data_IF_221613645310
#
_entry.id   IF_221613645310
#
_cell.length_a   1.000
_cell.length_b   1.000
_cell.length_c   1.000
_cell.angle_alpha   90.00
_cell.angle_beta   90.00
_cell.angle_gamma   90.00
#
_symmetry.space_group_name_H-M   'P 1'
#
loop_
_entity.id
_entity.type
_entity.pdbx_description
1 polymer ?
#
# COMPACT_ATOMS: atom_id res chain seq x y z
N UNK A 1 3.26 -14.03 6.49
CA UNK A 1 2.07 -15.36 6.00
C UNK A 1 2.34 -16.66 6.66
N UNK A 2 1.20 -17.25 6.75
CA UNK A 2 1.09 -18.91 7.37
C UNK A 2 0.63 -19.71 6.41
N UNK A 3 -0.51 -19.14 6.19
CA UNK A 3 -1.17 -19.91 5.16
C UNK A 3 -2.03 -19.15 4.39
N UNK A 4 -2.54 -19.43 2.97
CA UNK A 4 -2.57 -19.11 1.96
C UNK A 4 -4.16 -20.00 1.11
N UNK A 5 -4.74 -19.85 0.20
CA UNK A 5 -6.01 -20.08 -0.42
C UNK A 5 -6.10 -18.85 -1.77
N UNK A 6 -6.45 -19.95 -2.99
CA UNK A 6 -7.02 -18.94 -3.91
C UNK A 6 -8.47 -19.93 -4.55
N UNK A 7 -9.35 -19.25 -4.71
CA UNK A 7 -10.86 -19.61 -5.34
C UNK A 7 -11.47 -18.82 -6.71
N UNK A 8 -11.38 -19.66 -7.76
CA UNK A 8 -12.39 -19.18 -8.47
C UNK A 8 -11.49 -18.16 -9.40
N UNK A 9 -10.09 -18.05 -9.36
CA UNK A 9 -9.28 -16.83 -10.26
C UNK A 9 -8.36 -17.83 -11.12
N UNK A 10 -8.55 -17.35 -12.89
CA UNK A 10 -8.60 -17.91 -13.92
C UNK A 10 -8.75 -19.36 -13.89
N UNK A 11 -7.21 -19.84 -14.24
CA UNK A 11 -7.55 -21.53 -13.91
C UNK A 11 -7.67 -22.06 -12.79
N UNK A 12 -7.88 -21.47 -11.63
CA UNK A 12 -7.77 -21.94 -10.44
C UNK A 12 -9.29 -22.21 -9.91
N UNK A 13 -9.94 -23.41 -9.76
CA UNK A 13 -11.26 -23.57 -9.11
C UNK A 13 -11.04 -23.19 -7.56
N UNK A 14 -9.77 -24.25 -6.81
CA UNK A 14 -10.07 -24.23 -5.43
C UNK A 14 -8.35 -25.03 -5.37
N UNK A 15 -7.74 -24.05 -4.57
CA UNK A 15 -6.24 -24.31 -4.52
C UNK A 15 -5.85 -25.41 -3.24
N UNK A 16 -7.29 -25.45 -2.64
CA UNK A 16 -7.04 -25.90 -1.11
C UNK A 16 -6.19 -25.02 -0.26
N UNK A 17 -6.15 -25.02 1.14
CA UNK A 17 -5.00 -24.31 1.79
C UNK A 17 -4.17 -24.88 1.48
N UNK A 18 -3.20 -23.92 1.62
CA UNK A 18 -1.72 -24.04 1.19
C UNK A 18 -0.56 -23.66 2.37
N UNK A 19 -0.18 -24.35 3.27
CA UNK A 19 0.81 -23.92 4.27
C UNK A 19 2.27 -23.10 3.77
N UNK A 20 2.73 -22.25 4.35
CA UNK A 20 3.74 -21.33 3.84
C UNK A 20 4.40 -21.17 5.16
N UNK A 21 6.24 -21.44 4.45
CA UNK A 21 6.61 -20.88 5.61
C UNK A 21 7.37 -19.93 5.23
N UNK A 22 9.08 -19.87 5.80
CA UNK A 22 9.95 -18.28 5.30
C UNK A 22 10.18 -18.27 4.05
N UNK A 23 10.45 -19.42 3.20
CA UNK A 23 10.42 -19.48 1.95
C UNK A 23 9.70 -20.68 1.57
N UNK A 24 8.92 -20.42 0.27
CA UNK A 24 7.94 -21.84 -0.34
C UNK A 24 8.17 -22.06 -1.61
N UNK A 25 8.36 -23.22 -2.59
CA UNK A 25 8.49 -23.51 -3.66
C UNK A 25 7.58 -24.24 -4.33
N UNK A 26 6.95 -23.33 -5.38
CA UNK A 26 5.75 -24.29 -6.22
C UNK A 26 6.32 -24.39 -7.41
N UNK A 27 6.44 -26.20 -7.32
CA UNK A 27 7.04 -27.10 -8.34
C UNK A 27 5.80 -27.84 -9.05
N UNK A 28 5.98 -27.85 -10.67
CA UNK A 28 4.70 -28.78 -11.37
C UNK A 28 5.49 -28.51 -13.03
N UNK A 29 4.60 -29.06 -13.57
CA UNK A 29 4.91 -28.95 -15.28
C UNK A 29 4.09 -27.94 -15.94
N UNK A 30 3.86 -27.13 -16.82
CA UNK A 30 3.94 -25.89 -17.44
C UNK A 30 2.70 -26.46 -17.37
N UNK A 31 2.07 -25.22 -17.30
CA UNK A 31 0.25 -24.50 -17.28
C UNK A 31 -0.47 -25.38 -16.09
N UNK A 32 0.38 -25.62 -15.18
CA UNK A 32 -0.24 -26.33 -13.58
C UNK A 32 -0.93 -25.01 -12.72
N UNK A 33 -0.87 -23.89 -12.83
CA UNK A 33 -1.32 -22.66 -12.50
C UNK A 33 -0.22 -22.42 -11.32
N UNK A 34 1.10 -22.86 -11.13
CA UNK A 34 1.90 -22.18 -10.24
C UNK A 34 2.07 -20.51 -10.63
N UNK A 35 1.95 -19.92 -11.80
CA UNK A 35 1.77 -18.30 -12.12
C UNK A 35 0.85 -18.08 -11.43
N UNK A 36 -0.59 -18.49 -11.84
CA UNK A 36 -1.84 -18.29 -11.62
C UNK A 36 -1.95 -18.20 -9.75
N UNK A 37 -1.38 -19.13 -9.12
CA UNK A 37 -1.21 -19.00 -7.91
C UNK A 37 -0.37 -17.64 -7.14
N UNK A 38 0.53 -17.72 -7.79
CA UNK A 38 1.69 -16.34 -6.90
C UNK A 38 0.71 -15.04 -7.41
N UNK A 39 0.17 -14.89 -8.81
CA UNK A 39 -0.70 -14.11 -8.94
C UNK A 39 -1.76 -13.78 -8.52
N UNK A 40 -2.42 -14.63 -7.85
CA UNK A 40 -3.66 -14.69 -7.10
C UNK A 40 -3.52 -14.24 -5.24
N UNK A 41 -2.19 -13.85 -5.27
CA UNK A 41 -1.85 -13.58 -4.19
C UNK A 41 -1.48 -12.14 -3.92
N UNK A 42 -0.69 -11.95 -4.97
CA UNK A 42 -1.19 -10.21 -5.87
C UNK A 42 -2.14 -9.32 -5.14
N UNK A 43 -3.33 -9.92 -5.45
CA UNK A 43 -5.04 -9.74 -4.94
C UNK A 43 -5.16 -9.67 -3.33
N UNK A 44 -4.02 -9.65 -2.57
CA UNK A 44 -4.65 -9.76 -1.23
C UNK A 44 -4.08 -8.17 -1.22
N UNK A 45 -3.03 -7.38 -2.06
CA UNK A 45 -2.41 -5.53 -2.57
C UNK A 45 -4.06 -4.84 -2.44
N UNK A 46 -3.74 -3.80 -1.92
CA UNK A 46 -4.59 -3.05 -1.69
C UNK A 46 -5.01 -2.39 -2.95
N UNK A 47 -4.09 -2.16 -4.06
CA UNK A 47 -3.96 -1.15 -5.35
C UNK A 47 -4.55 -2.25 -6.40
N UNK A 48 -4.45 -3.05 -6.30
CA UNK A 48 -4.98 -4.47 -7.10
C UNK A 48 -6.62 -4.26 -7.38
N UNK A 49 -6.44 -4.49 -8.85
CA UNK A 49 -7.99 -4.58 -8.75
C UNK A 49 -7.89 -6.38 -9.72
N UNK A 50 -9.28 -6.93 -9.32
CA UNK A 50 -9.68 -7.98 -10.03
C UNK A 50 -10.71 -6.98 -11.40
N UNK A 51 -10.50 -7.87 -12.22
CA UNK A 51 -11.04 -7.82 -13.64
C UNK A 51 -11.80 -9.19 -13.95
N UNK A 52 -12.92 -8.75 -14.43
CA UNK A 52 -14.10 -9.69 -14.81
C UNK A 52 -12.93 -11.25 -15.30
N UNK A 53 -12.22 -10.85 -16.72
CA UNK A 53 -11.13 -11.26 -17.28
C UNK A 53 -10.18 -12.10 -16.18
N UNK A 54 -9.81 -12.25 -15.02
CA UNK A 54 -9.69 -12.68 -13.91
C UNK A 54 -10.57 -13.88 -13.05
N UNK A 55 -11.73 -13.81 -13.36
CA UNK A 55 -12.31 -14.95 -12.98
C UNK A 55 -12.48 -16.41 -13.84
N UNK A 56 -12.77 -17.53 -12.57
CA UNK A 56 -12.61 -18.55 -13.48
C UNK A 56 -13.75 -18.97 -14.25
N UNK A 57 -13.85 -18.89 -15.83
CA UNK A 57 -15.33 -19.27 -16.25
C UNK A 57 -15.78 -20.39 -16.10
N UNK A 58 -14.93 -21.46 -15.46
CA UNK A 58 -16.29 -22.82 -15.21
C UNK A 58 -16.96 -22.40 -13.79
N UNK A 59 -16.60 -21.66 -13.23
CA UNK A 59 -17.77 -21.36 -12.38
C UNK A 59 -18.60 -20.03 -12.09
N UNK A 60 -18.69 -19.73 -13.71
CA UNK A 60 -19.74 -18.50 -13.31
C UNK A 60 -20.88 -18.89 -12.39
N UNK A 61 -21.56 -19.89 -12.26
CA UNK A 61 -22.89 -19.75 -11.24
C UNK A 61 -22.89 -19.46 -10.33
N UNK A 62 -21.19 -20.00 -9.06
CA UNK A 62 -20.94 -19.97 -7.83
C UNK A 62 -20.47 -18.39 -7.96
N UNK A 63 -20.00 -18.11 -8.86
CA UNK A 63 -19.81 -16.55 -8.41
C UNK A 63 -20.78 -15.64 -9.02
N UNK A 64 -21.85 -15.95 -8.96
CA UNK A 64 -23.40 -14.80 -8.50
C UNK A 64 -23.50 -14.80 -7.12
N UNK A 65 -22.81 -15.85 -6.41
CA UNK A 65 -22.44 -15.51 -4.57
C UNK A 65 -21.63 -14.58 -4.78
N UNK A 66 -21.12 -13.94 -3.40
CA UNK A 66 -20.06 -13.72 -2.72
C UNK A 66 -19.41 -14.99 -2.18
N UNK A 67 -18.14 -14.90 -3.13
CA UNK A 67 -17.39 -15.68 -3.22
C UNK A 67 -16.02 -15.13 -2.43
N UNK A 68 -15.22 -15.72 -1.76
CA UNK A 68 -13.56 -15.33 -1.80
C UNK A 68 -12.44 -15.55 -2.47
N UNK A 69 -11.61 -15.17 -3.39
CA UNK A 69 -10.91 -15.36 -4.44
C UNK A 69 -9.56 -15.69 -3.80
N UNK A 70 -8.78 -14.98 -2.79
CA UNK A 70 -8.06 -14.86 -2.58
C UNK A 70 -7.80 -15.09 -0.84
N UNK A 71 -7.51 -15.66 -0.09
CA UNK A 71 -7.28 -15.40 1.87
C UNK A 71 -5.85 -15.92 2.03
N UNK A 72 -5.27 -15.41 2.85
CA UNK A 72 -4.05 -15.26 3.67
C UNK A 72 -4.23 -14.85 5.09
N UNK A 73 -3.35 -16.00 5.73
CA UNK A 73 -4.01 -16.05 7.73
C UNK A 73 -1.90 -15.83 7.93
N UNK A 74 -1.44 -14.59 8.58
CA UNK A 74 -0.69 -13.80 8.84
C UNK A 74 -0.62 -13.78 10.27
N UNK A 75 0.53 -13.98 11.09
CA UNK A 75 1.10 -13.90 12.77
C UNK A 75 1.76 -12.62 12.44
N UNK A 76 1.22 -12.31 13.54
CA UNK A 76 2.22 -10.77 14.15
C UNK A 76 2.98 -10.95 14.59
N UNK A 77 4.61 -10.32 14.28
CA UNK A 77 5.34 -10.22 14.91
C UNK A 77 5.29 -9.36 16.81
N UNK A 78 5.79 -9.96 17.42
CA UNK A 78 5.88 -9.01 18.61
C UNK A 78 5.88 -7.46 18.96
N UNK A 79 6.82 -6.81 17.89
CA UNK A 79 6.51 -5.28 17.52
C UNK A 79 4.80 -4.45 17.44
N UNK A 80 4.25 -5.37 16.46
CA UNK A 80 3.14 -5.11 15.64
C UNK A 80 2.12 -5.58 16.70
N UNK A 81 2.18 -6.62 17.38
CA UNK A 81 0.97 -6.78 18.63
C UNK A 81 1.57 -5.48 19.40
N UNK A 82 2.62 -5.27 20.12
CA UNK A 82 2.65 -4.07 21.49
C UNK A 82 2.24 -2.66 20.46
N UNK A 83 2.52 -2.69 18.99
CA UNK A 83 1.69 -1.34 18.29
C UNK A 83 0.10 -1.42 18.09
N UNK A 84 -0.83 -2.62 17.89
CA UNK A 84 -1.70 -2.60 18.33
C UNK A 84 -2.18 -2.66 19.53
N UNK A 85 -1.85 -3.67 20.42
CA UNK A 85 -2.48 -2.94 21.82
C UNK A 85 -2.09 -1.88 22.78
N UNK A 86 -1.08 -0.90 22.25
CA UNK A 86 -1.45 0.60 22.57
C UNK A 86 -1.88 1.08 22.14
N UNK A 87 -2.63 1.13 20.66
CA UNK A 87 -3.72 2.19 20.40
C UNK A 87 -5.00 1.68 20.83
N UNK A 88 -5.10 0.06 20.70
CA UNK A 88 -6.10 -0.41 21.03
C UNK A 88 -6.45 -1.17 22.37
N UNK A 89 -6.10 -0.69 23.93
CA UNK A 89 -5.88 -1.36 24.61
C UNK A 89 -7.21 -2.15 25.43
N UNK A 90 -8.03 -2.02 24.87
CA UNK A 90 -9.54 -2.38 25.16
C UNK A 90 -9.98 -3.62 24.48
N UNK A 91 -8.96 -4.29 23.06
CA UNK A 91 -9.16 -5.11 22.82
C UNK A 91 -8.04 -6.31 23.33
N UNK A 92 -8.48 -7.85 23.10
CA UNK A 92 -7.17 -8.95 23.53
C UNK A 92 -6.17 -8.95 22.70
N UNK A 93 -5.26 -9.64 23.00
CA UNK A 93 -4.38 -9.61 22.29
C UNK A 93 -4.22 -10.28 20.73
N UNK A 94 -4.22 -9.67 19.91
CA UNK A 94 -4.12 -10.36 18.36
C UNK A 94 -3.19 -10.40 18.16
N UNK A 95 -2.83 -12.32 17.98
CA UNK A 95 -2.03 -12.72 17.14
C UNK A 95 -1.74 -13.02 15.75
N UNK A 96 -2.91 -12.91 15.43
CA UNK A 96 -3.21 -13.66 14.07
C UNK A 96 -4.10 -12.57 12.99
N UNK A 97 -3.98 -12.56 11.76
CA UNK A 97 -4.84 -11.70 10.69
C UNK A 97 -5.15 -12.68 9.42
N UNK A 98 -6.80 -12.92 9.26
CA UNK A 98 -6.82 -13.25 7.95
C UNK A 98 -7.21 -11.81 6.92
N UNK A 99 -6.48 -11.85 5.87
CA UNK A 99 -6.99 -10.78 4.81
C UNK A 99 -7.48 -11.43 4.03
N UNK A 100 -8.50 -11.11 3.06
CA UNK A 100 -9.14 -11.99 2.13
C UNK A 100 -9.75 -10.84 1.03
N UNK A 101 -9.97 -11.28 -0.22
CA UNK A 101 -10.76 -10.58 -1.37
C UNK A 101 -11.93 -10.99 -2.09
N UNK A 102 -12.62 -10.45 -2.01
CA UNK A 102 -14.30 -11.62 -2.54
C UNK A 102 -14.10 -10.69 -4.50
N UNK A 103 -15.10 -11.54 -4.97
CA UNK A 103 -15.87 -11.21 -6.55
C UNK A 103 -16.45 -9.63 -6.23
N UNK A 104 -16.85 -9.94 -5.33
CA UNK A 104 -18.08 -8.72 -5.28
C UNK A 104 -17.26 -7.14 -4.29
N UNK A 105 -16.52 -7.42 -3.46
CA UNK A 105 -15.79 -6.54 -2.76
C UNK A 105 -14.40 -5.74 -3.74
N UNK A 106 -13.89 -4.64 -4.05
CA UNK A 106 -13.01 -4.53 -4.81
C UNK A 106 -11.67 -4.12 -3.55
N UNK A 107 -12.21 -4.16 -2.57
CA UNK A 107 -11.23 -3.53 -1.23
C UNK A 107 -11.23 -5.28 -0.29
N UNK A 108 -9.68 -4.84 0.34
CA UNK A 108 -9.10 -6.28 0.41
C UNK A 108 -9.81 -6.27 2.22
N UNK A 109 -10.51 -7.32 2.89
CA UNK A 109 -11.16 -7.09 4.07
C UNK A 109 -10.24 -8.11 5.06
N UNK A 110 -10.95 -7.72 6.55
CA UNK A 110 -9.71 -7.92 7.74
C UNK A 110 -10.94 -9.06 8.55
N UNK A 111 -9.79 -10.49 8.84
CA UNK A 111 -10.82 -11.14 9.72
C UNK A 111 -9.84 -11.24 11.36
N UNK A 112 -10.31 -11.09 12.64
CA UNK A 112 -9.50 -11.62 13.26
C UNK A 112 -10.01 -12.91 14.29
N UNK A 113 -8.41 -13.34 14.27
CA UNK A 113 -9.36 -15.35 15.13
C UNK A 113 -9.89 -15.39 15.75
N UNK A 114 -9.70 -14.10 17.28
CA UNK A 114 -9.93 -14.47 18.85
C UNK A 114 -10.78 -13.07 19.01
N UNK A 115 -11.66 -12.64 17.91
CA UNK A 115 -12.48 -11.36 18.30
C UNK A 115 -13.60 -11.54 17.64
N UNK A 116 -14.77 -11.69 18.74
CA UNK A 116 -15.86 -11.63 17.84
C UNK A 116 -16.31 -10.27 18.23
N UNK A 117 -16.36 -9.78 17.03
CA UNK A 117 -16.65 -7.99 16.73
C UNK A 117 -17.91 -7.89 15.96
N UNK A 118 -18.81 -9.27 16.16
CA UNK A 118 -20.24 -8.95 15.76
C UNK A 118 -21.12 -8.19 16.07
N UNK A 119 -21.14 -7.64 17.09
CA UNK A 119 -21.86 -6.65 18.15
C UNK A 119 -21.84 -4.90 18.10
N UNK A 120 -21.29 -4.91 16.37
CA UNK A 120 -21.07 -3.15 15.92
C UNK A 120 -22.13 -2.38 15.83
N UNK A 121 -23.21 -3.04 15.28
CA UNK A 121 -24.57 -2.75 14.90
C UNK A 121 -25.64 -1.41 16.41
N UNK A 122 -24.71 -1.65 17.11
CA UNK A 122 -25.59 -0.69 18.45
C UNK A 122 -24.11 0.25 19.10
N UNK A 123 -23.01 0.46 18.31
CA UNK A 123 -22.06 1.40 19.46
C UNK A 123 -22.38 2.62 19.50
N UNK A 124 -22.73 2.61 17.75
CA UNK A 124 -23.05 4.29 17.48
C UNK A 124 -24.38 4.94 18.32
N UNK A 125 -25.58 3.68 18.22
CA UNK A 125 -26.47 3.96 19.05
C UNK A 125 -26.02 4.24 20.99
N UNK A 126 -24.90 3.74 21.41
CA UNK A 126 -24.63 3.91 22.32
C UNK A 126 -23.83 4.84 22.74
N UNK A 127 -22.98 5.09 21.91
CA UNK A 127 -22.10 6.30 22.07
C UNK A 127 -23.36 7.57 22.18
N UNK A 128 -24.06 7.76 21.24
CA UNK A 128 -25.19 8.71 21.34
C UNK A 128 -26.00 8.88 22.36
N UNK A 129 -26.29 7.98 22.94
CA UNK A 129 -27.04 7.39 24.01
C UNK A 129 -26.43 8.02 25.49
N UNK A 130 -25.17 7.40 25.27
CA UNK A 130 -23.87 7.98 26.51
C UNK A 130 -23.82 9.46 26.71
N UNK A 131 -23.61 10.08 24.96
CA UNK A 131 -23.51 11.79 24.81
C UNK A 131 -24.73 11.66 25.32
N UNK A 132 -25.96 11.90 25.23
CA UNK A 132 -27.22 12.34 25.34
C UNK A 132 -27.07 12.08 27.19
N UNK A 133 -26.78 11.31 27.68
CA UNK A 133 -26.72 11.03 29.17
C UNK A 133 -25.99 12.00 29.71
N UNK A 134 -24.90 12.79 29.72
CA UNK A 134 -23.83 12.99 29.52
C UNK A 134 -24.39 14.70 29.68
N UNK A 135 -24.94 15.02 28.64
CA UNK A 135 -25.72 16.27 28.17
C UNK A 135 -27.06 16.32 29.76
N UNK A 136 -27.78 14.95 29.82
CA UNK A 136 -28.75 15.43 30.71
C UNK A 136 -28.19 15.54 32.10
N UNK A 137 -27.25 14.43 32.28
CA UNK A 137 -26.45 15.21 33.66
C UNK A 137 -25.75 16.66 34.08
N UNK A 138 -25.47 16.99 32.83
CA UNK A 138 -25.01 18.50 32.64
C UNK A 138 -26.12 19.13 33.17
N UNK A 139 -27.15 19.72 32.52
CA UNK A 139 -28.54 19.68 32.82
C UNK A 139 -29.44 19.99 34.17
N UNK A 140 -29.05 18.39 35.05
CA UNK A 140 -29.12 18.48 35.94
C UNK A 140 -28.56 19.35 36.70
N UNK A 141 -27.41 19.82 36.58
CA UNK A 141 -26.33 20.84 37.49
C UNK A 141 -27.00 22.39 37.28
N UNK A 142 -27.54 22.63 36.12
CA UNK A 142 -28.55 24.31 35.67
C UNK A 142 -29.82 24.13 36.88
N UNK A 143 -29.89 25.44 37.68
CA UNK A 143 -31.13 25.42 38.55
C UNK A 143 -32.69 25.14 37.18
N UNK A 144 -33.27 24.87 38.22
CA UNK A 144 -34.85 24.21 37.59
C UNK A 144 -35.23 25.45 37.08
N UNK A 145 -35.02 26.64 37.44
CA UNK A 145 -36.17 27.75 36.43
C UNK A 145 -35.60 28.28 35.32
N UNK A 146 -33.83 28.03 35.49
CA UNK A 146 -32.96 27.99 34.24
C UNK A 146 -33.29 27.06 33.08
N UNK A 147 -33.32 25.70 33.59
CA UNK A 147 -33.30 24.47 32.81
C UNK A 147 -34.44 24.52 32.05
N UNK A 148 -35.72 24.95 32.62
CA UNK A 148 -37.06 24.88 32.03
C UNK A 148 -37.00 25.52 30.51
N UNK A 149 -35.79 26.38 30.74
CA UNK A 149 -36.03 27.02 29.21
C UNK A 149 -35.57 26.38 27.74
N UNK A 150 -35.04 24.97 28.44
CA UNK A 150 -34.11 24.75 27.07
C UNK A 150 -34.59 23.62 26.35
N UNK A 151 -34.99 23.59 25.03
CA UNK A 151 -34.90 22.28 24.41
C UNK A 151 -34.69 21.23 24.45
N UNK A 152 -34.78 19.85 25.60
CA UNK A 152 -34.32 18.73 24.80
C UNK A 152 -34.26 17.63 23.81
N UNK A 153 -35.54 18.09 22.70
CA UNK A 153 -35.93 16.84 21.63
C UNK A 153 -34.85 16.58 20.61
N UNK A 154 -33.82 17.53 20.61
CA UNK A 154 -32.66 17.00 19.39
C UNK A 154 -31.94 15.87 20.28
N UNK A 155 -31.64 15.88 21.33
CA UNK A 155 -31.11 14.68 22.28
C UNK A 155 -32.37 13.64 22.32
N UNK A 156 -33.57 13.42 22.54
CA UNK A 156 -34.33 12.85 22.84
C UNK A 156 -34.91 11.97 21.72
N UNK A 157 -35.50 12.74 20.19
CA UNK A 157 -35.83 12.38 19.21
C UNK A 157 -35.08 10.91 18.63
N UNK A 158 -34.12 11.62 18.19
CA UNK A 158 -33.12 10.69 16.87
C UNK A 158 -31.96 10.99 17.20
N UNK A 159 -30.95 10.14 16.34
CA UNK A 159 -29.69 10.03 16.35
C UNK A 159 -29.26 10.68 15.24
N UNK A 160 -28.43 11.66 14.93
CA UNK A 160 -28.34 12.92 13.72
C UNK A 160 -27.44 11.74 12.32
N UNK A 161 -28.66 11.76 11.28
CA UNK A 161 -28.36 10.64 10.42
C UNK A 161 -27.09 11.55 9.27
N UNK A 162 -26.21 12.46 9.25
CA UNK A 162 -25.35 12.97 9.26
C UNK A 162 -24.30 14.42 9.88
N UNK A 163 -23.28 14.74 9.38
CA UNK A 163 -22.53 15.91 10.26
C UNK A 163 -23.38 17.16 10.13
N UNK A 164 -24.13 17.46 9.07
CA UNK A 164 -24.61 18.43 9.29
C UNK A 164 -25.76 19.10 10.41
N UNK A 165 -26.54 17.56 9.96
CA UNK A 165 -27.87 17.76 11.04
C UNK A 165 -27.19 17.16 12.74
N UNK A 166 -26.15 17.10 12.62
CA UNK A 166 -25.87 17.23 13.81
C UNK A 166 -25.37 18.63 14.15
N UNK A 167 -24.15 19.76 13.27
CA UNK A 167 -23.67 20.82 13.78
C UNK A 167 -25.32 21.79 14.22
N UNK A 168 -25.95 21.56 12.94
CA UNK A 168 -27.53 22.19 13.06
C UNK A 168 -28.16 21.79 14.79
N UNK A 169 -28.17 20.96 15.03
CA UNK A 169 -29.25 20.63 16.47
C UNK A 169 -28.29 21.39 17.27
N UNK A 170 -26.46 21.12 17.56
CA UNK A 170 -25.83 21.12 18.51
C UNK A 170 -25.36 23.12 18.08
N UNK A 171 -25.58 23.66 17.51
CA UNK A 171 -25.36 25.26 17.08
C UNK A 171 -27.25 25.84 17.78
N UNK A 172 -28.12 25.29 17.86
CA UNK A 172 -29.42 25.54 17.90
C UNK A 172 -29.50 25.20 19.37
N UNK A 173 -28.75 24.04 19.87
CA UNK A 173 -29.09 24.13 21.37
C UNK A 173 -27.72 24.79 22.13
N UNK A 174 -26.91 24.90 21.56
CA UNK A 174 -25.52 25.65 22.03
C UNK A 174 -26.35 27.76 21.98
N UNK A 175 -26.91 27.74 20.82
CA UNK A 175 -27.92 29.23 21.21
C UNK A 175 -28.38 29.18 22.54
N UNK A 176 -29.24 28.48 23.20
CA UNK A 176 -30.17 28.26 24.41
C UNK A 176 -29.24 28.96 25.52
N UNK A 177 -27.67 28.65 25.76
CA UNK A 177 -27.04 28.45 26.71
C UNK A 177 -26.58 30.21 26.78
N UNK A 178 -26.40 30.70 25.60
CA UNK A 178 -25.99 32.13 25.40
C UNK A 178 -27.03 32.69 26.24
N UNK A 179 -28.12 32.68 26.32
CA UNK A 179 -29.37 33.58 27.35
C UNK A 179 -28.96 33.18 28.27
N UNK A 180 -29.31 31.54 28.83
CA UNK A 180 -28.59 31.43 31.00
C UNK A 180 -27.29 32.05 31.11
N UNK A 181 -26.43 32.14 30.28
CA UNK A 181 -25.37 32.76 30.49
C UNK A 181 -25.23 33.75 30.82
N UNK A 182 -25.74 34.77 30.92
CA UNK A 182 -26.14 36.08 31.31
C UNK A 182 -26.06 35.96 32.65
N UNK A 183 -27.09 35.25 33.38
CA UNK A 183 -27.09 34.57 35.08
C UNK A 183 -26.69 33.92 35.40
N UNK A 184 -26.26 32.97 34.67
CA UNK A 184 -25.03 32.11 35.05
C UNK A 184 -24.18 31.38 34.30
N UNK A 185 -22.76 32.68 34.29
CA UNK A 185 -21.45 32.35 33.85
C UNK A 185 -20.72 30.76 33.45
N UNK A 186 -20.81 30.49 34.71
CA UNK A 186 -20.11 29.15 34.84
C UNK A 186 -20.85 27.97 33.81
N UNK A 187 -22.11 27.77 33.83
CA UNK A 187 -22.55 27.04 32.90
C UNK A 187 -22.22 27.28 31.26
N UNK A 188 -21.65 27.82 31.09
CA UNK A 188 -20.67 28.24 29.70
C UNK A 188 -19.57 27.31 29.36
N UNK A 189 -18.92 27.64 30.72
CA UNK A 189 -17.33 27.02 30.95
C UNK A 189 -17.67 25.57 30.89
N UNK A 190 -18.40 25.09 31.29
CA UNK A 190 -18.90 23.59 31.94
C UNK A 190 -19.66 23.10 30.52
N UNK A 191 -20.48 23.95 29.61
CA UNK A 191 -20.71 23.31 28.32
C UNK A 191 -19.54 23.18 27.10
N UNK A 192 -18.60 24.34 27.24
CA UNK A 192 -17.87 24.27 25.91
C UNK A 192 -16.69 23.17 26.63
N UNK A 193 -16.55 22.69 27.99
CA UNK A 193 -15.59 21.36 27.93
C UNK A 193 -16.34 20.44 27.28
N UNK A 194 -17.64 20.31 27.42
CA UNK A 194 -18.61 18.98 27.27
C UNK A 194 -18.52 18.76 25.57
N UNK A 195 -18.64 19.89 24.71
CA UNK A 195 -19.26 20.27 23.11
C UNK A 195 -17.46 20.06 23.10
N UNK A 196 -16.34 20.66 23.48
CA UNK A 196 -15.28 20.44 22.74
C UNK A 196 -14.42 19.40 22.56
N UNK A 197 -15.13 18.78 23.89
CA UNK A 197 -14.45 17.06 24.14
C UNK A 197 -14.27 16.44 22.83
N UNK A 198 -12.72 16.19 21.94
CA UNK A 198 -12.84 14.88 21.00
C UNK A 198 -13.47 13.97 20.88
N UNK A 199 -14.33 13.11 22.38
CA UNK A 199 -14.95 11.93 22.15
C UNK A 199 -16.49 12.31 21.81
N UNK A 200 -16.63 14.04 21.85
CA UNK A 200 -18.04 14.64 21.63
C UNK A 200 -18.12 14.73 20.20
N UNK A 201 -17.30 14.99 19.47
CA UNK A 201 -16.98 15.37 18.00
C UNK A 201 -18.24 14.42 17.64
N UNK A 202 -18.92 14.94 16.05
CA UNK A 202 -19.77 14.08 15.09
C UNK A 202 -18.92 12.57 15.12
N UNK A 203 -17.94 13.11 14.40
CA UNK A 203 -17.21 12.02 13.81
C UNK A 203 -16.76 10.98 14.92
N UNK A 204 -16.63 10.96 16.47
CA UNK A 204 -16.20 9.98 17.32
C UNK A 204 -18.21 9.61 17.77
N UNK A 205 -19.28 10.31 17.59
CA UNK A 205 -20.46 9.83 18.52
C UNK A 205 -21.06 8.83 17.14
N UNK A 206 -21.07 9.02 16.06
CA UNK A 206 -21.84 8.64 15.12
C UNK A 206 -20.96 8.07 13.95
N UNK A 207 -19.91 8.50 13.30
CA UNK A 207 -19.09 7.80 13.15
C UNK A 207 -18.78 6.19 13.85
N UNK A 208 -19.50 5.90 14.63
CA UNK A 208 -19.05 4.57 15.27
C UNK A 208 -18.23 3.95 14.61
N UNK A 209 -16.77 4.54 14.28
CA UNK A 209 -16.07 3.53 13.68
C UNK A 209 -16.08 2.92 14.14
N UNK A 210 -16.80 1.44 14.36
CA UNK A 210 -16.71 0.16 15.22
C UNK A 210 -14.83 0.18 15.76
N UNK A 211 -14.66 -0.52 17.05
CA UNK A 211 -13.14 -0.89 17.08
C UNK A 211 -12.64 -1.34 16.03
N UNK A 212 -13.87 -2.35 15.50
CA UNK A 212 -13.37 -2.74 14.49
C UNK A 212 -12.88 -2.28 12.85
N UNK A 213 -13.88 -1.57 12.55
CA UNK A 213 -13.25 -0.88 11.73
C UNK A 213 -12.18 0.27 11.84
N UNK A 214 -12.44 0.83 13.00
CA UNK A 214 -10.86 1.31 13.26
C UNK A 214 -9.39 0.53 13.21
N UNK A 215 -9.38 -0.42 13.83
CA UNK A 215 -8.41 -1.60 13.75
C UNK A 215 -8.42 -2.01 12.64
N UNK A 216 -9.35 -2.53 11.40
CA UNK A 216 -9.62 -2.52 10.05
C UNK A 216 -8.63 -1.37 9.46
N UNK A 217 -8.66 -0.19 9.95
CA UNK A 217 -8.54 0.87 9.29
C UNK A 217 -7.01 1.14 9.39
N UNK A 218 -6.13 0.79 10.41
CA UNK A 218 -5.14 0.90 11.16
C UNK A 218 -4.42 -0.17 10.57
N UNK A 219 -4.85 -0.96 10.41
CA UNK A 219 -4.06 -2.49 10.11
C UNK A 219 -3.60 -2.13 8.40
N UNK A 220 -4.71 -1.75 7.71
CA UNK A 220 -4.63 -1.60 6.31
C UNK A 220 -3.70 -0.52 6.28
N UNK A 221 -3.87 0.61 6.91
CA UNK A 221 -2.50 1.84 6.78
C UNK A 221 -1.26 1.54 7.40
N UNK A 222 -0.87 0.93 8.45
CA UNK A 222 0.20 0.74 8.95
C UNK A 222 1.12 -0.63 9.14
N UNK A 223 -0.08 -1.67 8.94
CA UNK A 223 0.43 -3.00 8.95
C UNK A 223 0.50 -4.28 7.67
N UNK A 224 -0.55 -3.71 6.49
CA UNK A 224 -1.09 -4.58 5.38
C UNK A 224 0.60 -5.27 4.75
N UNK A 225 0.63 -6.17 4.72
CA UNK A 225 1.79 -7.16 4.20
C UNK A 225 1.58 -6.65 2.38
N UNK A 226 2.65 -6.26 2.12
CA UNK A 226 2.83 -5.76 0.69
C UNK A 226 3.43 -7.15 -0.03
N UNK A 227 2.69 -7.70 -1.31
CA UNK A 227 3.30 -8.96 -2.23
C UNK A 227 3.53 -7.62 -3.72
N UNK A 228 5.27 -8.37 -3.64
CA UNK A 228 5.68 -8.10 -4.61
C UNK A 228 6.28 -9.25 -5.77
N UNK A 229 5.26 -9.08 -7.05
CA UNK A 229 5.22 -10.14 -8.19
C UNK A 229 6.41 -9.84 -9.32
N UNK A 230 7.56 -10.85 -9.45
CA UNK A 230 8.22 -10.83 -10.41
C UNK A 230 8.04 -11.80 -11.36
N UNK A 231 7.91 -11.46 -12.45
CA UNK A 231 7.74 -12.40 -14.05
C UNK A 231 8.74 -12.16 -14.52
N UNK A 232 8.85 -12.23 -15.86
CA UNK A 232 9.88 -12.32 -16.86
C UNK A 232 10.08 -10.80 -16.70
N UNK A 233 10.84 -10.26 -16.15
CA UNK A 233 11.93 -8.62 -15.91
C UNK A 233 12.15 -8.46 -17.72
N UNK A 234 12.31 -7.59 -17.73
CA UNK A 234 12.55 -7.18 -19.17
C UNK A 234 13.53 -6.94 -18.67
N UNK A 235 14.83 -7.24 -19.25
CA UNK A 235 16.47 -6.88 -19.20
C UNK A 235 17.03 -5.22 -19.64
N UNK A 236 17.71 -4.58 -18.96
CA UNK A 236 18.47 -3.44 -19.23
C UNK A 236 19.60 -3.63 -20.52
N UNK A 237 19.05 -3.03 -20.85
CA UNK A 237 20.16 -3.00 -22.36
C UNK A 237 21.35 -1.80 -21.90
N UNK A 238 22.28 -2.23 -22.69
CA UNK A 238 23.66 -1.18 -22.46
C UNK A 238 22.96 -0.15 -23.18
N UNK A 239 22.01 -0.03 -23.81
CA UNK A 239 22.07 1.71 -24.80
C UNK A 239 20.13 1.77 -24.36
N UNK A 240 20.28 2.97 -23.67
CA UNK A 240 18.46 3.18 -23.76
C UNK A 240 18.34 4.49 -24.91
N UNK A 241 17.29 4.52 -25.50
CA UNK A 241 17.20 5.94 -25.95
C UNK A 241 16.22 6.86 -25.20
N UNK A 242 16.57 8.51 -25.04
CA UNK A 242 15.67 8.92 -24.37
C UNK A 242 14.98 9.25 -24.76
N UNK A 243 15.28 9.74 -25.76
CA UNK A 243 13.60 10.34 -26.80
C UNK A 243 12.50 9.42 -26.30
N UNK A 244 12.59 7.79 -26.98
CA UNK A 244 11.35 6.57 -26.11
C UNK A 244 10.96 6.68 -24.86
N UNK A 245 12.15 6.79 -24.32
CA UNK A 245 11.25 6.88 -22.63
C UNK A 245 10.58 8.11 -22.22
N UNK A 246 11.22 9.33 -22.95
CA UNK A 246 10.47 10.64 -22.73
C UNK A 246 8.81 10.45 -23.30
N UNK A 247 8.98 10.29 -24.90
CA UNK A 247 7.60 9.99 -25.16
C UNK A 247 6.97 8.55 -24.30
N UNK A 248 7.06 7.88 -23.76
CA UNK A 248 6.14 6.82 -22.95
C UNK A 248 6.21 7.67 -21.54
N UNK A 249 6.75 8.11 -21.09
CA UNK A 249 6.33 9.49 -19.66
C UNK A 249 5.46 10.32 -20.15
N UNK A 250 5.19 10.87 -21.13
CA UNK A 250 4.01 11.37 -21.74
C UNK A 250 2.78 10.80 -22.14
N UNK A 251 2.60 9.37 -21.91
CA UNK A 251 1.66 8.37 -22.48
C UNK A 251 1.50 8.30 -24.09
N UNK A 252 2.09 8.67 -24.58
CA UNK A 252 2.70 8.98 -26.18
C UNK A 252 2.66 7.55 -26.06
N UNK A 253 1.32 6.16 -26.80
CA UNK A 253 1.81 5.27 -27.23
C UNK A 253 2.14 5.02 -28.75
N UNK A 254 2.62 3.84 -28.59
CA UNK A 254 3.69 3.69 -30.20
C UNK A 254 1.92 3.19 -31.07
N UNK A 255 1.68 3.74 -32.44
CA UNK A 255 0.97 2.81 -32.86
C UNK A 255 1.39 1.81 -33.79
N UNK A 256 2.50 0.64 -33.42
CA UNK A 256 2.52 -0.29 -33.60
C UNK A 256 2.58 -1.58 -32.65
N UNK A 257 1.85 -2.40 -32.64
CA UNK A 257 2.36 -3.64 -31.98
C UNK A 257 3.97 -4.20 -32.07
N UNK A 258 5.23 -4.26 -32.65
CA UNK A 258 6.05 -4.18 -32.43
C UNK A 258 6.78 -3.14 -30.98
N UNK A 259 5.90 -2.40 -30.74
CA UNK A 259 6.52 -1.29 -29.74
C UNK A 259 5.44 -1.53 -28.82
N UNK A 260 4.84 -2.49 -27.88
CA UNK A 260 4.01 -2.78 -27.04
C UNK A 260 5.08 -3.72 -26.06
N UNK A 261 6.08 -4.88 -26.74
CA UNK A 261 6.84 -5.03 -25.92
C UNK A 261 8.36 -3.78 -25.39
N UNK A 262 8.62 -3.07 -26.21
CA UNK A 262 9.65 -1.91 -25.67
C UNK A 262 9.07 -1.17 -24.84
N UNK A 263 7.48 -1.22 -24.48
CA UNK A 263 6.75 -0.25 -23.26
C UNK A 263 7.24 -0.50 -22.14
N UNK A 264 6.91 -1.82 -21.90
CA UNK A 264 7.08 -2.75 -20.71
C UNK A 264 8.57 -2.74 -20.02
N UNK A 265 9.48 -2.30 -21.21
CA UNK A 265 10.83 -2.00 -20.59
C UNK A 265 11.13 -0.89 -20.05
N UNK A 266 10.25 0.21 -20.39
CA UNK A 266 10.53 1.27 -19.44
C UNK A 266 10.22 1.25 -18.58
N UNK A 267 9.16 0.47 -18.19
CA UNK A 267 9.64 -0.12 -16.30
C UNK A 267 10.84 -0.18 -15.63
N UNK A 268 11.72 -1.20 -15.88
CA UNK A 268 13.26 -1.35 -15.67
C UNK A 268 14.07 -0.28 -15.80
N UNK A 269 13.92 0.93 -16.98
CA UNK A 269 14.76 1.80 -16.97
C UNK A 269 14.36 3.22 -16.33
N UNK A 270 12.88 3.09 -16.20
CA UNK A 270 12.44 3.88 -15.01
C UNK A 270 13.04 3.84 -13.39
N UNK A 271 13.21 2.51 -13.34
CA UNK A 271 13.45 1.64 -11.96
C UNK A 271 15.25 2.33 -11.79
N UNK A 272 15.76 1.92 -12.58
CA UNK A 272 17.34 2.65 -12.89
C UNK A 272 17.34 4.24 -12.50
N UNK A 273 16.96 4.79 -13.73
CA UNK A 273 16.54 5.99 -12.83
C UNK A 273 16.47 6.17 -12.11
N UNK A 274 15.10 5.87 -11.22
CA UNK A 274 14.96 6.40 -9.94
C UNK A 274 15.83 5.76 -8.90
N UNK A 275 16.67 5.22 -8.86
CA UNK A 275 17.75 4.47 -8.36
C UNK A 275 19.33 5.58 -8.19
N UNK A 276 19.35 5.87 -9.63
CA UNK A 276 20.18 6.97 -10.03
C UNK A 276 19.97 8.11 -9.44
N UNK A 277 18.74 8.55 -8.83
CA UNK A 277 18.24 9.79 -8.64
C UNK A 277 18.92 10.96 -10.25
N UNK A 278 18.49 10.49 -10.50
CA UNK A 278 18.75 11.13 -12.20
C UNK A 278 16.98 11.63 -12.78
N UNK A 279 17.04 13.00 -12.85
CA UNK A 279 16.32 13.44 -13.82
C UNK A 279 16.72 13.60 -15.02
N UNK A 280 15.92 12.54 -16.16
CA UNK A 280 16.12 12.76 -17.34
C UNK A 280 15.76 14.36 -18.25
N UNK A 281 14.85 14.80 -17.33
CA UNK A 281 14.22 16.28 -18.09
C UNK A 281 15.45 17.29 -17.81
N UNK A 282 15.85 17.39 -16.59
CA UNK A 282 16.91 18.01 -16.15
C UNK A 282 18.32 17.57 -16.91
N UNK A 283 18.50 16.60 -16.79
CA UNK A 283 19.63 16.16 -17.98
C UNK A 283 19.38 16.61 -19.89
N UNK A 284 17.92 16.83 -19.93
CA UNK A 284 17.72 17.12 -21.48
C UNK A 284 18.16 18.70 -21.31
N UNK A 285 17.54 19.43 -20.27
CA UNK A 285 18.06 21.16 -20.44
C UNK A 285 19.60 21.55 -20.43
N UNK A 286 20.12 20.60 -19.98
CA UNK A 286 22.03 20.99 -19.86
C UNK A 286 22.58 19.97 -20.86
N UNK A 287 21.73 19.59 -21.59
CA UNK A 287 22.71 18.41 -22.65
C UNK A 287 23.67 19.10 -23.67
N UNK A 288 23.08 20.09 -24.32
CA UNK A 288 24.03 21.52 -24.76
C UNK A 288 25.43 21.59 -23.74
N UNK A 289 25.45 21.50 -22.81
CA UNK A 289 26.42 22.05 -21.76
C UNK A 289 27.44 20.41 -21.10
N UNK A 290 28.53 20.01 -21.82
CA UNK A 290 28.85 18.52 -21.34
C UNK A 290 29.89 18.84 -19.66
N UNK A 291 30.10 19.96 -19.81
CA UNK A 291 30.50 19.55 -18.11
C UNK A 291 29.42 19.42 -16.77
N UNK A 292 28.05 20.37 -17.34
CA UNK A 292 27.10 19.84 -16.84
C UNK A 292 26.67 18.20 -16.60
N UNK A 293 26.22 18.23 -17.66
CA UNK A 293 25.84 16.18 -18.06
C UNK A 293 27.23 15.78 -17.39
N UNK A 294 28.34 15.52 -17.25
CA UNK A 294 29.06 14.90 -16.71
C UNK A 294 29.12 14.84 -15.40
N UNK A 295 29.04 16.14 -14.44
CA UNK A 295 28.68 15.76 -13.02
C UNK A 295 27.37 15.44 -13.08
N UNK A 296 26.63 15.45 -13.28
CA UNK A 296 25.37 15.02 -12.94
C UNK A 296 25.20 13.30 -13.30
N UNK A 297 25.84 12.55 -14.31
CA UNK A 297 25.84 11.24 -14.85
C UNK A 297 26.84 10.88 -13.78
N UNK A 298 28.12 11.64 -13.31
CA UNK A 298 28.98 10.77 -12.21
C UNK A 298 28.14 10.81 -10.93
N UNK A 299 27.52 11.95 -10.40
CA UNK A 299 26.89 11.87 -9.41
C UNK A 299 25.41 10.59 -9.27
N UNK A 300 24.98 10.41 -10.55
CA UNK A 300 24.24 9.23 -10.87
C UNK A 300 24.50 7.85 -10.80
N UNK A 301 25.58 7.87 -11.42
CA UNK A 301 26.34 6.65 -11.67
C UNK A 301 27.25 6.33 -9.94
N UNK A 302 27.74 7.19 -9.14
CA UNK A 302 27.96 6.49 -7.88
C UNK A 302 26.95 6.34 -6.76
N UNK A 303 25.53 6.96 -6.85
CA UNK A 303 24.64 6.73 -5.99
C UNK A 303 24.26 5.43 -6.33
N UNK A 304 23.90 5.11 -7.73
CA UNK A 304 23.49 3.60 -8.26
C UNK A 304 24.40 2.71 -7.81
N UNK A 305 26.13 2.89 -8.20
CA UNK A 305 26.76 2.12 -7.77
C UNK A 305 26.74 1.27 -6.71
N UNK A 306 26.50 2.48 -5.29
CA UNK A 306 26.23 1.77 -4.23
C UNK A 306 25.14 1.72 -3.39
N UNK A 307 24.18 1.65 -4.39
CA UNK A 307 22.69 1.36 -4.07
C UNK A 307 22.76 -0.27 -4.52
N UNK A 308 23.28 -0.60 -5.24
CA UNK A 308 23.11 -1.82 -6.23
C UNK A 308 24.30 -3.26 -5.21
N UNK A 309 25.79 -2.07 -4.80
CA UNK A 309 26.62 -3.44 -4.38
C UNK A 309 25.83 -3.97 -2.82
N UNK A 310 25.35 -3.79 -2.03
CA UNK A 310 24.87 -4.45 -1.07
C UNK A 310 24.37 -5.57 -1.47
N UNK A 311 23.49 -5.49 -2.53
CA UNK A 311 22.66 -6.57 -3.28
C UNK A 311 23.80 -7.72 -3.81
N UNK A 312 24.91 -6.99 -4.13
CA UNK A 312 26.03 -7.77 -5.42
C UNK A 312 26.47 -8.62 -4.79
N UNK A 313 26.30 -9.98 -5.29
CA UNK A 313 27.15 -11.41 -4.72
C UNK A 313 27.84 -11.43 -5.76
N UNK A 314 29.37 -11.75 -5.62
CA UNK A 314 30.49 -11.55 -6.14
C UNK A 314 31.50 -10.43 -6.03
N UNK A 315 32.56 -10.05 -6.72
CA UNK A 315 33.52 -8.71 -6.90
C UNK A 315 32.52 -7.55 -7.00
N UNK A 316 32.73 -6.52 -6.09
CA UNK A 316 31.65 -5.61 -6.77
C UNK A 316 32.02 -4.68 -7.70
N UNK A 317 30.48 -4.16 -8.28
CA UNK A 317 30.94 -3.56 -9.56
C UNK A 317 30.73 -2.26 -9.67
N UNK A 318 31.22 -1.11 -10.55
CA UNK A 318 30.93 0.34 -10.94
C UNK A 318 30.37 0.30 -12.30
N UNK A 319 28.59 0.76 -12.13
CA UNK A 319 28.01 1.41 -13.04
C UNK A 319 28.30 2.48 -13.60
N UNK A 320 28.28 3.31 -14.35
CA UNK A 320 29.08 4.38 -15.21
C UNK A 320 27.95 4.92 -15.98
N UNK A 321 27.08 5.64 -16.19
CA UNK A 321 26.12 6.44 -17.30
C UNK A 321 26.75 7.28 -17.82
N UNK A 322 26.30 6.96 -19.26
CA UNK A 322 27.05 7.91 -20.01
C UNK A 322 26.11 8.76 -21.02
N UNK A 323 26.40 9.64 -21.40
CA UNK A 323 25.33 10.30 -22.09
C UNK A 323 26.16 10.34 -23.55
N UNK A 324 25.59 9.98 -24.84
CA UNK A 324 26.08 10.17 -25.94
C UNK A 324 25.35 10.69 -27.26
N UNK A 325 25.79 11.05 -28.30
CA UNK A 325 24.82 11.47 -29.21
C UNK A 325 24.11 10.84 -29.85
N UNK A 326 23.01 11.88 -29.66
CA UNK A 326 21.87 11.00 -30.69
C UNK A 326 21.00 10.87 -29.30
N UNK A 327 21.15 11.46 -28.46
CA UNK A 327 20.42 10.77 -26.90
C UNK A 327 19.83 9.67 -26.53
N UNK A 328 20.82 9.32 -26.59
CA UNK A 328 21.09 7.79 -26.28
C UNK A 328 22.11 7.64 -24.54
N UNK A 329 21.70 6.85 -23.56
CA UNK A 329 22.24 6.78 -22.59
C UNK A 329 22.76 5.47 -22.83
N UNK A 330 24.35 5.19 -22.29
CA UNK A 330 24.80 4.11 -22.10
C UNK A 330 24.71 3.71 -20.76
N UNK A 331 24.93 2.50 -20.34
CA UNK A 331 24.90 2.09 -18.97
C UNK A 331 26.04 0.57 -19.25
N UNK A 332 27.47 1.52 -18.71
CA UNK A 332 28.50 0.72 -18.51
C UNK A 332 28.80 0.25 -17.30
N UNK A 333 29.42 -0.88 -17.19
CA UNK A 333 29.88 -2.11 -16.13
C UNK A 333 31.12 -2.10 -16.26
N UNK A 334 31.96 -2.16 -14.98
CA UNK A 334 32.95 -2.59 -14.82
C UNK A 334 33.26 -3.26 -13.91
N UNK A 335 33.68 -4.38 -13.62
CA UNK A 335 34.50 -5.02 -12.66
C UNK A 335 35.96 -4.63 -11.50
N UNK A 336 35.02 -4.34 -10.03
CA UNK A 336 36.13 -4.01 -8.85
C UNK A 336 36.91 -4.76 -8.13
N UNK A 337 37.76 -4.88 -8.23
CA UNK A 337 38.47 -6.11 -7.12
C UNK A 337 39.20 -5.53 -5.78
N UNK A 338 39.27 -6.15 -4.89
CA UNK A 338 39.93 -5.86 -3.43
C UNK A 338 40.76 -4.87 -3.40
N UNK A 339 41.69 -4.93 -4.35
CA UNK A 339 43.05 -4.39 -4.83
C UNK A 339 42.65 -2.50 -5.48
N UNK A 340 41.63 -2.36 -5.35
CA UNK A 340 40.70 -1.42 -6.44
C UNK A 340 40.82 -1.42 -7.79
N UNK A 341 41.63 -2.84 -8.34
CA UNK A 341 41.67 -2.98 -9.90
C UNK A 341 40.24 -2.81 -10.68
N UNK A 342 39.95 -1.83 -11.72
CA UNK A 342 38.88 -2.15 -12.38
C UNK A 342 39.47 -2.70 -13.41
N UNK A 343 38.29 -3.89 -13.79
CA UNK A 343 38.01 -4.47 -15.28
C UNK A 343 37.39 -4.74 -15.81
N UNK A 344 37.00 -5.45 -16.97
CA UNK A 344 36.05 -5.64 -17.61
C UNK A 344 35.34 -4.83 -17.71
N UNK A 345 35.45 -3.69 -18.16
CA UNK A 345 35.31 -2.54 -18.59
C UNK A 345 33.94 -1.99 -19.85
N UNK A 346 32.85 -2.35 -19.38
CA UNK A 346 31.83 -2.66 -21.42
C UNK A 346 30.47 -2.84 -20.92
N UNK A 347 29.64 -1.81 -22.45
CA UNK A 347 28.37 -2.39 -21.97
C UNK A 347 27.93 -3.01 -21.32
N UNK A 348 26.56 -2.94 -20.83
CA UNK A 348 25.88 -3.93 -19.91
C UNK A 348 25.29 -4.73 -20.83
N UNK A 349 25.10 -4.44 -22.24
CA UNK A 349 24.86 -5.89 -23.33
C UNK A 349 26.10 -6.74 -23.57
N UNK A 350 26.84 -6.29 -23.28
CA UNK A 350 28.29 -7.06 -23.66
C UNK A 350 28.00 -8.37 -22.64
N UNK A 351 27.63 -8.40 -21.48
CA UNK A 351 27.54 -9.16 -20.34
C UNK A 351 26.73 -10.36 -20.82
N UNK A 352 27.26 -11.68 -19.91
CA UNK A 352 26.50 -12.69 -20.04
C UNK A 352 25.00 -12.59 -19.60
N UNK A 353 24.13 -13.50 -20.01
CA UNK A 353 22.71 -13.21 -20.15
C UNK A 353 22.41 -13.30 -18.68
N UNK A 354 23.38 -14.07 -17.72
CA UNK A 354 22.46 -14.15 -16.70
C UNK A 354 23.33 -13.13 -15.71
N UNK A 355 24.49 -12.29 -15.83
CA UNK A 355 24.65 -11.04 -15.49
C UNK A 355 23.49 -9.92 -15.72
N UNK A 356 22.93 -9.67 -17.15
CA UNK A 356 22.32 -8.54 -17.19
C UNK A 356 21.35 -9.22 -16.49
N UNK A 357 19.87 -10.72 -16.54
CA UNK A 357 19.49 -10.84 -15.68
C UNK A 357 19.42 -10.29 -13.98
N UNK A 358 20.21 -10.72 -13.66
CA UNK A 358 20.94 -10.77 -12.34
C UNK A 358 20.73 -9.13 -11.87
N UNK A 359 20.93 -7.93 -13.17
CA UNK A 359 21.88 -6.87 -12.84
C UNK A 359 20.57 -6.01 -12.79
N UNK A 360 19.19 -6.51 -13.65
CA UNK A 360 17.84 -5.72 -14.02
C UNK A 360 17.06 -6.25 -12.97
N UNK A 361 17.10 -7.36 -12.11
CA UNK A 361 16.40 -8.24 -10.96
C UNK A 361 16.91 -7.19 -9.70
N UNK A 362 18.26 -6.55 -9.84
CA UNK A 362 18.91 -5.92 -8.58
C UNK A 362 18.26 -4.96 -8.71
N UNK A 363 18.33 -4.34 -9.76
CA UNK A 363 18.10 -2.81 -10.27
C UNK A 363 16.21 -2.78 -9.80
N UNK A 364 15.08 -3.84 -10.62
CA UNK A 364 13.92 -3.55 -9.81
C UNK A 364 13.88 -4.20 -8.34
N UNK A 365 14.10 -4.82 -7.63
CA UNK A 365 13.84 -4.97 -6.21
C UNK A 365 14.39 -3.73 -5.50
N UNK A 366 16.02 -3.46 -6.02
CA UNK A 366 16.22 -2.11 -4.91
C UNK A 366 15.20 -0.93 -5.12
N UNK A 367 14.76 -0.60 -6.28
CA UNK A 367 13.76 0.72 -6.28
C UNK A 367 12.38 0.47 -6.29
N UNK A 368 12.00 -0.89 -6.08
CA UNK A 368 11.10 -1.42 -5.14
C UNK A 368 10.91 -0.97 -3.58
N UNK A 369 11.76 -1.60 -2.90
CA UNK A 369 12.29 -1.61 -1.68
C UNK A 369 12.58 -0.31 -1.32
N UNK A 370 12.89 0.39 -1.98
CA UNK A 370 12.98 1.69 -1.86
C UNK A 370 11.84 2.72 -1.71
N UNK A 371 11.40 2.34 -2.97
CA UNK A 371 9.70 3.20 -3.02
C UNK A 371 8.98 2.84 -1.57
N UNK A 372 8.82 1.78 -1.10
CA UNK A 372 7.62 1.42 -0.77
C UNK A 372 8.12 1.26 1.08
N UNK A 373 9.40 1.90 1.00
CA UNK A 373 10.10 1.64 2.70
C UNK A 373 9.91 0.18 3.19
N UNK A 374 9.95 -1.03 2.12
CA UNK A 374 9.69 -2.22 2.17
C UNK A 374 10.53 -3.37 3.23
N UNK A 375 10.47 -2.66 4.46
CA UNK A 375 10.82 -3.82 5.91
C UNK A 375 10.50 -4.97 5.83
N UNK A 376 9.48 -5.44 5.34
CA UNK A 376 8.68 -6.52 5.30
C UNK A 376 7.85 -7.56 3.91
N UNK A 377 8.52 -6.92 2.76
CA UNK A 377 7.62 -7.24 1.93
C UNK A 377 7.45 -8.53 1.11
N UNK A 378 6.57 -9.42 0.94
CA UNK A 378 6.40 -11.16 0.93
C UNK A 378 7.08 -11.01 -0.86
N UNK A 379 7.86 -11.69 -1.28
CA UNK A 379 8.37 -11.78 -2.61
C UNK A 379 7.64 -13.16 -3.55
N UNK A 380 7.34 -12.69 -4.32
CA UNK A 380 6.65 -13.67 -5.54
C UNK A 380 7.45 -13.94 -6.73
N UNK A 381 8.53 -14.84 -7.01
CA UNK A 381 9.32 -14.89 -7.83
C UNK A 381 8.88 -15.91 -8.42
N UNK A 382 8.64 -15.15 -9.87
CA UNK A 382 8.37 -16.10 -11.19
C UNK A 382 8.92 -17.07 -12.20
N UNK A 383 9.45 -18.14 -12.32
CA UNK A 383 10.59 -18.44 -13.07
C UNK A 383 11.82 -17.77 -12.84
N UNK A 384 12.43 -17.98 -11.04
CA UNK A 384 13.64 -16.53 -11.42
C UNK A 384 14.84 -17.31 -11.65
N UNK A 385 14.74 -18.47 -12.36
CA UNK A 385 15.80 -19.11 -12.56
C UNK A 385 15.93 -19.56 -14.25
N UNK A 386 14.77 -18.97 -14.94
CA UNK A 386 14.86 -19.20 -16.18
C UNK A 386 16.21 -18.88 -17.21
N UNK A 387 16.68 -17.75 -16.57
CA UNK A 387 17.90 -17.35 -17.56
C UNK A 387 19.49 -17.23 -16.79
N UNK A 388 19.46 -18.12 -16.04
CA UNK A 388 20.57 -18.27 -14.65
C UNK A 388 21.63 -19.34 -15.46
N UNK A 389 21.31 -20.53 -17.09
CA UNK A 389 21.29 -20.98 -17.28
C UNK A 389 22.77 -20.50 -18.73
#
# INVERSE_FOLDING_TARGET
LRKFRARAYRCIHDSGEITVGDLAAFVGRNESGKTTILQALTLLNRDEQVSELDLCDEMNEELKDEMRLAEGEFDLNQNEISIIKEKFPGLPEIKKIKLFRTNQNPRVQYEFEDIDLSDDSNKGLNSWENFSKQIFGFLDTIPNHLRIQIDTKFFEEQVPKNQETFDSGMAEFSNQFHVIAIQEPKVIEEWEKIYESPENQFSNLLSGESEKSALQNFIAAELHPRFVYFSDYKKIYGNINLNEYLREERGERPDSIEFVEEFDKAETVRNLFYLAELDIKELDEVKESPSKCIKILNAASNRLTKKLNPAWKGDPIHVDLRYNPGNIMSVVISDVHKDGTITNTGLLNRRAEGFKWTFSFIVNFAAETQRAELKEAILLLDEPARNLH
#
